data_IF_593964194635
#
_entry.id   IF_593964194635
#
_cell.length_a   1.000
_cell.length_b   1.000
_cell.length_c   1.000
_cell.angle_alpha   90.00
_cell.angle_beta   90.00
_cell.angle_gamma   90.00
#
_symmetry.space_group_name_H-M   'P 1'
#
loop_
_entity.id
_entity.type
_entity.pdbx_description
1 polymer ?
#
# COMPACT_ATOMS: atom_id res chain seq x y z
N UNK A 1 -16.91 5.67 3.17
CA UNK A 1 -15.66 6.08 3.22
C UNK A 1 -15.20 7.59 2.40
N UNK A 2 -14.39 7.96 3.15
CA UNK A 2 -13.04 8.55 2.49
C UNK A 2 -12.41 7.83 1.13
N UNK A 3 -11.89 8.55 -0.07
CA UNK A 3 -10.84 7.94 -0.22
C UNK A 3 -9.34 8.14 0.36
N UNK A 4 -8.18 7.61 0.43
CA UNK A 4 -7.17 7.72 0.92
C UNK A 4 -6.43 8.92 0.60
N UNK A 5 -6.83 9.24 -0.59
CA UNK A 5 -6.52 10.57 -1.65
C UNK A 5 -6.74 11.35 -0.70
N UNK A 6 -8.01 11.67 -0.58
CA UNK A 6 -8.47 13.10 0.55
C UNK A 6 -7.43 13.45 1.59
N UNK A 7 -6.51 12.36 1.88
CA UNK A 7 -5.65 12.76 3.07
C UNK A 7 -4.41 13.38 2.61
N UNK A 8 -4.08 13.45 0.96
CA UNK A 8 -2.87 13.68 0.81
C UNK A 8 -1.65 12.73 1.13
N UNK A 9 -2.18 11.14 1.97
CA UNK A 9 -0.91 10.24 2.32
C UNK A 9 -1.02 9.46 1.17
N UNK A 10 -1.85 9.16 -0.11
CA UNK A 10 -2.14 7.98 -1.04
C UNK A 10 -1.21 8.55 -2.33
N UNK A 11 -1.19 7.88 -3.05
CA UNK A 11 -0.22 8.24 -4.43
C UNK A 11 -0.59 6.87 -5.41
N UNK A 12 -1.28 7.12 -6.84
CA UNK A 12 -1.03 6.16 -7.61
C UNK A 12 0.18 6.22 -8.67
N UNK A 13 0.93 5.35 -8.91
CA UNK A 13 2.13 5.98 -9.99
C UNK A 13 1.76 5.04 -10.95
N UNK A 14 2.14 5.51 -11.70
CA UNK A 14 2.06 5.36 -13.30
C UNK A 14 3.64 4.72 -14.07
N UNK A 15 3.18 4.00 -15.15
CA UNK A 15 4.39 3.70 -16.19
C UNK A 15 4.22 4.21 -17.29
N UNK A 16 5.32 4.58 -17.79
CA UNK A 16 5.46 4.45 -19.23
C UNK A 16 5.23 3.27 -19.81
N UNK A 17 5.02 2.12 -19.28
CA UNK A 17 4.78 0.62 -20.30
C UNK A 17 3.46 0.70 -19.93
N UNK A 18 2.25 1.86 -19.63
CA UNK A 18 0.89 1.73 -19.63
C UNK A 18 0.66 0.72 -18.27
N UNK A 19 -0.67 0.07 -18.55
CA UNK A 19 -1.54 -0.32 -17.28
C UNK A 19 -1.66 0.45 -16.06
N UNK A 20 -2.35 1.68 -16.62
CA UNK A 20 -2.60 2.90 -15.76
C UNK A 20 -3.87 2.48 -14.50
N UNK A 21 -3.48 2.10 -13.27
CA UNK A 21 -5.02 2.05 -12.77
C UNK A 21 -5.54 0.27 -13.31
N UNK A 22 -5.18 -0.14 -13.61
CA UNK A 22 -5.29 -1.66 -13.82
C UNK A 22 -3.88 -2.49 -13.11
N UNK A 23 -4.21 -3.93 -12.89
CA UNK A 23 -3.53 -4.63 -12.15
C UNK A 23 -2.35 -5.27 -13.32
N UNK A 24 -2.26 -4.84 -14.34
CA UNK A 24 -1.29 -5.31 -15.17
C UNK A 24 -0.04 -4.18 -14.31
N UNK A 25 -0.48 -3.60 -14.22
CA UNK A 25 0.46 -2.21 -13.81
C UNK A 25 1.95 -2.94 -12.86
N UNK A 26 1.20 -4.30 -11.83
CA UNK A 26 2.01 -4.58 -11.31
C UNK A 26 3.12 -5.96 -12.16
N UNK A 27 3.02 -6.24 -13.53
CA UNK A 27 3.82 -6.89 -14.05
C UNK A 27 5.47 -5.61 -14.77
N UNK A 28 4.65 -4.25 -14.98
CA UNK A 28 5.55 -3.22 -15.49
C UNK A 28 7.11 -3.36 -14.63
N UNK A 29 7.76 -2.50 -14.80
CA UNK A 29 9.31 -2.73 -14.48
C UNK A 29 8.94 -1.57 -13.58
N UNK A 30 8.20 -0.16 -13.41
CA UNK A 30 7.84 0.85 -12.42
C UNK A 30 7.16 -0.23 -11.39
N UNK A 31 5.99 -1.16 -11.47
CA UNK A 31 5.01 -1.99 -10.57
C UNK A 31 6.15 -2.72 -9.68
N UNK A 32 7.33 -3.90 -10.61
CA UNK A 32 8.10 -4.31 -10.02
C UNK A 32 9.02 -3.72 -9.40
N UNK A 33 9.52 -2.58 -9.58
CA UNK A 33 10.67 -1.83 -8.78
C UNK A 33 9.49 -1.14 -7.32
N UNK A 34 8.44 -0.89 -7.47
CA UNK A 34 7.98 -0.21 -6.06
C UNK A 34 7.23 -1.47 -5.69
N UNK A 35 7.00 -2.34 -5.49
CA UNK A 35 6.87 -3.27 -5.13
C UNK A 35 8.28 -4.32 -4.26
N UNK A 36 9.00 -3.96 -4.99
CA UNK A 36 10.26 -4.10 -3.81
C UNK A 36 11.46 -3.45 -3.16
N UNK A 37 11.02 -1.75 -3.43
CA UNK A 37 11.53 -0.71 -2.68
C UNK A 37 10.75 0.32 -1.90
N UNK A 38 9.36 0.33 -2.22
CA UNK A 38 8.36 1.14 -2.08
C UNK A 38 8.94 1.52 -0.22
N UNK A 39 8.87 0.80 0.52
CA UNK A 39 8.75 0.82 2.02
C UNK A 39 10.26 1.26 2.72
N UNK A 40 11.37 1.13 1.49
CA UNK A 40 12.93 2.37 1.91
C UNK A 40 12.32 3.64 1.78
N UNK A 41 11.43 4.30 1.43
CA UNK A 41 10.76 5.32 1.28
C UNK A 41 9.46 5.70 2.36
N UNK A 42 8.86 4.56 2.59
CA UNK A 42 8.22 4.84 3.31
C UNK A 42 6.80 5.11 3.30
N UNK A 43 6.78 4.08 1.64
CA UNK A 43 5.29 3.52 0.96
C UNK A 43 5.18 2.32 1.28
N UNK A 44 3.90 1.79 1.41
CA UNK A 44 3.29 0.00 1.31
C UNK A 44 2.55 0.53 0.36
N UNK A 45 2.32 -0.77 -0.37
CA UNK A 45 1.03 -1.27 -1.59
C UNK A 45 -0.01 -1.66 -0.17
N UNK A 46 -0.98 -0.55 -0.45
CA UNK A 46 -2.43 -0.41 0.35
C UNK A 46 -3.28 -1.67 0.23
N UNK A 47 -3.74 -1.65 -1.09
CA UNK A 47 -4.68 -2.95 -1.68
C UNK A 47 -3.91 -4.45 -2.17
N UNK A 48 -3.69 -4.99 -1.25
CA UNK A 48 -2.62 -6.15 -2.36
C UNK A 48 -3.38 -7.25 -2.48
N UNK A 49 -2.78 -8.25 -3.75
CA UNK A 49 -3.56 -9.29 -3.97
C UNK A 49 -4.27 -10.21 -3.02
N UNK A 50 -5.60 -11.22 -3.36
CA UNK A 50 -6.06 -11.70 -2.67
C UNK A 50 -6.58 -11.55 -1.15
N UNK A 51 -7.12 -9.97 -1.14
CA UNK A 51 -6.94 -9.54 0.48
C UNK A 51 -8.08 -8.55 0.47
N UNK A 52 -9.12 -8.47 -0.61
CA UNK A 52 -10.08 -7.81 -0.78
C UNK A 52 -11.18 -7.77 0.47
N UNK A 53 -11.50 -9.07 1.18
CA UNK A 53 -11.95 -9.31 1.80
C UNK A 53 -11.91 -8.67 3.00
N UNK A 54 -10.54 -8.12 3.52
CA UNK A 54 -9.93 -7.43 4.38
C UNK A 54 -9.98 -6.00 4.12
N UNK A 55 -9.61 -5.51 3.29
CA UNK A 55 -9.39 -4.03 2.81
C UNK A 55 -10.60 -3.84 2.15
N UNK A 56 -11.66 -4.16 1.99
CA UNK A 56 -12.50 -3.82 0.96
C UNK A 56 -12.22 -3.21 -0.28
N UNK A 57 -10.77 -3.53 -0.93
CA UNK A 57 -10.38 -3.14 -2.54
C UNK A 57 -10.20 -4.26 -3.09
N UNK A 58 -10.21 -4.30 -4.30
CA UNK A 58 -9.67 -5.54 -5.02
C UNK A 58 -7.94 -5.12 -5.20
N UNK A 59 -7.42 -5.71 -5.75
CA UNK A 59 -5.57 -5.43 -6.04
C UNK A 59 -5.56 -4.33 -6.92
N UNK A 60 -4.81 -3.32 -6.27
CA UNK A 60 -4.62 -2.10 -6.77
C UNK A 60 -2.77 -1.89 -6.61
N UNK A 61 -2.44 -2.33 -7.34
CA UNK A 61 -0.63 -2.36 -7.33
C UNK A 61 -0.17 -1.00 -7.69
N UNK A 62 -1.10 0.30 -8.38
CA UNK A 62 -0.45 1.11 -8.31
C UNK A 62 -0.83 1.84 -7.36
N UNK A 63 -1.45 1.49 -6.30
CA UNK A 63 -2.08 2.20 -4.72
C UNK A 63 -1.26 2.32 -3.66
N UNK A 64 -0.59 3.33 -3.49
CA UNK A 64 0.90 2.95 -2.23
C UNK A 64 0.11 4.26 -1.20
N UNK A 65 0.27 3.68 0.18
CA UNK A 65 0.04 4.78 0.72
C UNK A 65 1.28 4.98 1.32
N UNK A 66 1.44 6.29 1.92
CA UNK A 66 2.77 6.74 2.67
C UNK A 66 2.03 6.79 4.09
N UNK A 67 3.45 5.85 5.00
CA UNK A 67 3.36 5.57 6.23
C UNK A 67 4.29 6.22 7.61
N UNK A 68 5.79 6.60 6.16
CA UNK A 68 6.83 6.42 7.23
C UNK A 68 7.66 5.61 6.59
N UNK A 69 8.94 6.11 6.74
CA UNK A 69 9.66 4.83 6.62
C UNK A 69 9.95 3.86 7.78
N UNK A 70 9.80 4.50 8.97
CA UNK A 70 10.34 2.94 10.48
C UNK A 70 8.71 2.29 10.26
N UNK A 71 7.45 3.13 9.94
CA UNK A 71 6.18 2.29 9.98
C UNK A 71 6.25 0.91 8.73
N UNK A 72 6.67 1.54 7.82
CA UNK A 72 6.92 0.72 6.57
C UNK A 72 7.78 -0.46 6.65
N UNK A 73 9.01 -0.27 7.43
CA UNK A 73 9.78 -1.15 7.83
C UNK A 73 9.44 -2.47 8.58
N UNK A 74 8.58 -1.50 9.75
CA UNK A 74 8.18 -2.47 10.48
C UNK A 74 6.88 -3.41 10.17
N UNK A 75 6.36 -2.87 9.31
CA UNK A 75 4.85 -3.76 8.32
C UNK A 75 5.63 -4.55 7.35
N UNK A 76 6.87 -4.34 6.62
CA UNK A 76 7.36 -5.41 6.50
C UNK A 76 8.11 -6.82 6.91
N UNK A 77 8.71 -6.20 8.31
CA UNK A 77 9.19 -7.17 9.39
C UNK A 77 8.20 -7.98 9.45
N UNK A 78 6.90 -7.21 10.09
CA UNK A 78 6.00 -8.04 10.93
C UNK A 78 5.26 -9.37 10.20
N UNK A 79 5.45 -9.56 8.95
CA UNK A 79 4.93 -10.38 7.75
C UNK A 79 3.11 -10.42 7.82
N UNK A 80 2.82 -9.48 8.47
CA UNK A 80 1.25 -8.73 8.17
C UNK A 80 0.98 -8.68 6.56
N UNK A 81 -0.02 -9.43 6.20
CA UNK A 81 -0.44 -9.50 3.99
C UNK A 81 -1.11 -8.08 4.05
N UNK A 82 -1.66 -7.13 4.99
CA UNK A 82 -2.57 -5.88 4.71
C UNK A 82 -2.08 -4.60 6.04
N UNK A 83 -2.32 -3.56 5.71
CA UNK A 83 -2.27 -2.07 6.60
C UNK A 83 -2.99 -2.46 7.75
N UNK A 84 -4.30 -3.28 7.50
CA UNK A 84 -5.45 -3.80 8.34
C UNK A 84 -5.17 -4.82 9.37
N UNK A 85 -4.62 -5.28 8.75
CA UNK A 85 -3.98 -6.86 9.80
C UNK A 85 -2.65 -6.24 10.69
N UNK A 86 -1.56 -5.27 10.51
CA UNK A 86 -0.72 -4.09 10.75
C UNK A 86 -1.41 -3.70 11.94
N UNK A 87 -2.38 -2.76 11.86
CA UNK A 87 -2.74 -2.41 12.93
C UNK A 87 -3.85 -2.57 13.76
N UNK A 88 -4.15 -3.82 13.43
CA UNK A 88 -4.57 -4.91 14.41
C UNK A 88 -3.95 -5.76 15.26
N UNK A 89 -2.54 -5.99 15.01
CA UNK A 89 -1.88 -5.92 16.30
C UNK A 89 -1.29 -5.09 16.95
N UNK A 90 -1.55 -3.65 16.68
CA UNK A 90 -1.55 -2.72 17.77
C UNK A 90 -0.25 -1.80 17.44
N UNK A 91 0.55 -2.23 16.70
CA UNK A 91 2.10 -2.47 16.48
C UNK A 91 1.70 -0.57 15.94
N UNK A 92 0.91 -0.01 15.37
CA UNK A 92 0.33 1.37 14.69
C UNK A 92 -1.11 1.75 15.46
N UNK A 93 -0.53 1.84 16.76
CA UNK A 93 -1.98 2.63 16.90
C UNK A 93 -2.74 3.77 16.63
N UNK A 94 -1.71 4.57 16.37
CA UNK A 94 -2.31 6.19 15.92
C UNK A 94 -2.37 6.36 14.39
N UNK A 95 -1.86 5.35 13.56
CA UNK A 95 -2.59 4.82 12.54
C UNK A 95 -4.07 4.65 12.32
N UNK A 96 -4.25 3.61 13.61
CA UNK A 96 -5.53 2.85 13.71
C UNK A 96 -7.08 3.90 13.31
N UNK A 97 -6.41 5.17 14.52
CA UNK A 97 -7.44 6.45 14.67
C UNK A 97 -7.07 7.12 13.00
N UNK A 98 -6.07 7.06 12.45
CA UNK A 98 -6.32 8.14 11.14
C UNK A 98 -7.19 7.11 10.15
N UNK A 99 -7.11 6.15 9.79
CA UNK A 99 -7.45 5.76 8.69
C UNK A 99 -9.04 5.43 9.12
#
# INVERSE_FOLDING_TARGET
GYSEHQTGLAIDFASPEGCRLEECYRDTLAGQWLAKNAPRYGYILRFPDGRQSVTGYRFEPWHYRYVGVQIAQEYVSSGAKTFEEFIGTGAAPDYASAS
#
